data_IF_849015117297
#
_entry.id   IF_849015117297
#
_cell.length_a   1.000
_cell.length_b   1.000
_cell.length_c   1.000
_cell.angle_alpha   90.00
_cell.angle_beta   90.00
_cell.angle_gamma   90.00
#
_symmetry.space_group_name_H-M   'P 1'
#
loop_
_entity.id
_entity.type
_entity.pdbx_description
1 polymer ?
#
# COMPACT_ATOMS: atom_id res chain seq x y z
N UNK A 1 6.84 16.81 17.23
CA UNK A 1 8.11 16.25 16.35
C UNK A 1 8.91 15.12 16.29
N UNK A 2 8.59 14.36 15.88
CA UNK A 2 9.39 13.12 15.90
C UNK A 2 10.75 13.33 15.52
N UNK A 3 12.00 13.25 15.69
CA UNK A 3 13.07 12.75 15.10
C UNK A 3 13.39 12.12 14.30
N UNK A 4 13.70 12.80 12.99
CA UNK A 4 13.97 12.01 11.70
C UNK A 4 15.32 11.05 11.57
N UNK A 5 16.25 11.50 12.45
CA UNK A 5 17.54 10.91 13.09
C UNK A 5 17.47 10.17 13.95
N UNK A 6 18.66 9.54 14.27
CA UNK A 6 18.61 8.62 16.28
C UNK A 6 20.03 8.32 15.72
N UNK A 7 20.73 8.48 17.17
CA UNK A 7 22.48 7.74 17.69
C UNK A 7 21.89 6.45 18.02
N UNK A 8 22.36 5.42 17.22
CA UNK A 8 22.25 4.28 17.27
C UNK A 8 23.70 3.72 17.40
N UNK A 9 24.11 2.86 18.58
CA UNK A 9 25.74 2.94 18.51
C UNK A 9 27.00 3.91 18.53
N UNK A 10 26.56 5.16 18.74
CA UNK A 10 27.44 6.31 18.23
C UNK A 10 27.23 6.58 16.85
N UNK A 11 26.53 5.93 15.69
CA UNK A 11 26.15 5.87 14.44
C UNK A 11 24.94 6.60 14.54
N UNK A 12 24.86 8.18 13.72
CA UNK A 12 23.67 8.46 13.10
C UNK A 12 23.00 7.81 11.91
N UNK A 13 21.49 7.48 12.61
CA UNK A 13 20.80 6.75 11.22
C UNK A 13 19.17 7.21 11.47
N UNK A 14 19.27 7.21 10.07
CA UNK A 14 17.59 7.72 9.79
C UNK A 14 16.28 6.90 10.78
N UNK A 15 15.47 7.25 11.65
CA UNK A 15 14.48 6.59 12.35
C UNK A 15 13.89 5.77 11.37
N UNK A 16 13.31 6.53 10.41
CA UNK A 16 12.28 6.02 9.49
C UNK A 16 12.74 5.73 7.85
N UNK A 17 12.99 4.90 7.41
CA UNK A 17 12.71 4.80 5.69
C UNK A 17 11.38 5.04 4.88
N UNK A 18 11.89 5.87 4.15
CA UNK A 18 10.70 6.44 3.22
C UNK A 18 10.71 4.95 2.06
N UNK A 19 9.40 4.16 1.86
CA UNK A 19 9.46 3.26 0.72
C UNK A 19 8.99 3.59 -0.55
N UNK A 20 9.25 3.36 -1.57
CA UNK A 20 8.82 3.52 -2.57
C UNK A 20 7.24 2.52 -2.83
N UNK A 21 6.17 3.60 -2.64
CA UNK A 21 5.00 2.69 -3.26
C UNK A 21 4.47 1.93 -3.95
N UNK A 22 5.69 1.97 -5.18
CA UNK A 22 5.19 1.01 -6.77
C UNK A 22 5.96 -0.18 -5.51
N UNK A 23 7.29 -0.56 -4.84
CA UNK A 23 7.94 -1.71 -4.47
C UNK A 23 7.77 -2.21 -3.55
N UNK A 24 6.16 -1.60 -2.37
CA UNK A 24 6.17 -2.28 -1.63
C UNK A 24 5.38 -3.61 -1.63
N UNK A 25 5.62 -4.94 -1.03
CA UNK A 25 4.93 -5.90 -1.24
C UNK A 25 4.14 -6.07 -0.71
N UNK A 26 2.86 -6.32 -1.80
CA UNK A 26 1.46 -7.20 -1.53
C UNK A 26 1.23 -8.26 -0.88
N UNK A 27 2.13 -8.82 0.33
CA UNK A 27 1.76 -10.28 0.21
C UNK A 27 0.58 -10.14 2.19
N UNK A 28 1.08 -8.82 2.62
CA UNK A 28 0.34 -8.94 4.10
C UNK A 28 -1.13 -7.83 4.05
N UNK A 29 -1.94 -8.18 4.58
CA UNK A 29 -3.19 -7.21 4.64
C UNK A 29 -2.86 -5.76 5.28
N UNK A 30 -2.11 -6.22 6.21
CA UNK A 30 -1.69 -4.27 7.00
C UNK A 30 -0.82 -3.49 6.16
N UNK A 31 -0.16 -4.30 5.19
CA UNK A 31 0.54 -3.22 4.05
C UNK A 31 -0.37 -2.68 2.97
N UNK A 32 -1.19 -3.85 2.47
CA UNK A 32 -2.27 -3.61 1.35
C UNK A 32 -3.11 -2.35 1.76
N UNK A 33 -3.48 -2.08 3.39
CA UNK A 33 -4.32 -1.09 3.67
C UNK A 33 -3.31 0.18 3.44
N UNK A 34 -2.17 0.00 4.68
CA UNK A 34 -1.64 0.84 4.46
C UNK A 34 -1.20 1.51 3.01
N UNK A 35 -1.24 1.31 2.39
CA UNK A 35 -0.22 1.65 0.75
C UNK A 35 -1.98 1.96 0.32
N UNK A 36 -2.96 1.70 0.30
CA UNK A 36 -4.25 2.48 0.01
C UNK A 36 -4.23 3.78 0.49
N UNK A 37 -4.49 3.49 2.09
CA UNK A 37 -4.77 4.82 2.71
C UNK A 37 -3.69 6.17 2.40
N UNK A 38 -2.05 5.24 2.10
CA UNK A 38 -1.12 6.33 1.58
C UNK A 38 -1.65 7.00 0.10
N UNK A 39 -1.79 6.23 -0.70
CA UNK A 39 -2.10 6.83 -2.10
C UNK A 39 -3.10 7.62 -2.31
N UNK A 40 -4.27 7.62 -1.59
CA UNK A 40 -5.50 9.01 -1.42
C UNK A 40 -4.77 9.54 -0.74
N UNK A 41 -3.93 9.68 0.06
CA UNK A 41 -3.38 10.53 0.96
C UNK A 41 -2.55 11.67 0.36
N UNK A 42 -2.14 10.80 -0.87
CA UNK A 42 -1.21 11.59 -1.98
C UNK A 42 -1.70 12.12 -2.82
N UNK A 43 -2.65 11.23 -3.05
CA UNK A 43 -3.65 11.84 -4.46
C UNK A 43 -4.33 12.88 -4.08
N UNK A 44 -5.32 13.11 -2.95
CA UNK A 44 -5.81 14.34 -2.09
C UNK A 44 -5.08 15.59 -1.77
N UNK A 45 -3.82 15.76 -1.32
CA UNK A 45 -2.52 16.93 -1.48
C UNK A 45 -2.50 17.34 -3.02
N UNK A 46 -2.65 16.17 -4.11
CA UNK A 46 -2.52 17.22 -5.53
C UNK A 46 -4.07 17.27 -5.97
N UNK A 47 -5.07 17.48 -5.10
CA UNK A 47 -6.45 17.88 -5.35
C UNK A 47 -7.33 16.77 -5.98
N UNK A 48 -6.49 15.22 -6.60
CA UNK A 48 -7.33 14.41 -6.92
C UNK A 48 -7.81 13.34 -5.86
N UNK A 49 -9.27 13.22 -6.02
CA UNK A 49 -9.94 11.99 -5.64
C UNK A 49 -9.60 10.41 -5.74
N UNK A 50 -9.01 9.48 -5.75
CA UNK A 50 -8.82 8.25 -6.43
C UNK A 50 -10.25 7.43 -6.50
N UNK A 51 -10.92 7.77 -5.86
CA UNK A 51 -12.77 7.01 -5.67
C UNK A 51 -13.27 7.53 -6.25
N UNK A 52 -13.28 8.53 -7.35
CA UNK A 52 -13.78 8.93 -8.19
C UNK A 52 -12.89 9.06 -9.50
N UNK A 53 -11.53 9.04 -9.65
CA UNK A 53 -10.87 9.03 -10.87
C UNK A 53 -10.92 7.60 -11.07
N UNK A 54 -10.54 6.50 -9.97
CA UNK A 54 -10.08 4.99 -10.57
C UNK A 54 -11.40 4.33 -10.02
N UNK A 55 -11.98 3.21 -10.64
CA UNK A 55 -12.22 2.00 -9.67
C UNK A 55 -12.26 1.95 -8.39
N UNK A 56 -12.86 1.86 -7.17
CA UNK A 56 -12.56 1.90 -6.13
C UNK A 56 -11.80 0.30 -5.86
N UNK A 57 -10.77 0.39 -4.93
CA UNK A 57 -9.92 -0.13 -4.69
C UNK A 57 -10.37 -1.96 -4.14
N UNK A 58 -10.05 -3.08 -4.48
CA UNK A 58 -10.49 -4.15 -4.27
C UNK A 58 -11.14 -4.26 -3.06
N UNK A 59 -12.35 -5.15 -2.89
CA UNK A 59 -12.99 -4.99 -1.42
C UNK A 59 -12.09 -6.35 -0.40
N UNK A 60 -11.82 -6.39 0.80
CA UNK A 60 -11.20 -7.01 0.99
C UNK A 60 -12.04 -8.68 1.55
N UNK A 61 -11.15 -9.63 1.17
CA UNK A 61 -12.04 -11.30 1.24
C UNK A 61 -12.19 -11.44 2.25
N UNK A 62 -13.62 -11.57 3.37
CA UNK A 62 -13.90 -11.76 4.33
C UNK A 62 -13.82 -13.29 5.09
N UNK A 63 -13.48 -14.22 3.88
CA UNK A 63 -13.38 -15.64 4.45
C UNK A 63 -12.32 -16.65 3.67
N UNK A 64 -10.90 -16.64 4.28
CA UNK A 64 -10.09 -17.39 3.37
C UNK A 64 -10.50 -18.85 4.27
N UNK A 65 -10.24 -19.90 3.16
CA UNK A 65 -10.85 -21.61 3.92
C UNK A 65 -9.38 -21.92 4.76
N UNK A 66 -8.09 -21.09 4.22
CA UNK A 66 -7.07 -21.68 5.18
C UNK A 66 -6.06 -22.99 5.20
N UNK A 67 -6.69 -23.75 3.81
CA UNK A 67 -6.85 -25.05 3.38
C UNK A 67 -5.57 -25.21 2.53
N UNK A 68 -5.09 -24.16 1.60
CA UNK A 68 -4.50 -24.34 0.37
C UNK A 68 -5.32 -24.76 -0.53
N UNK A 69 -6.45 -24.84 -1.11
CA UNK A 69 -7.16 -24.98 -2.30
C UNK A 69 -6.96 -23.83 -3.26
N UNK A 70 -6.92 -24.44 -4.07
CA UNK A 70 -6.80 -23.70 -5.67
C UNK A 70 -7.02 -22.20 -5.46
N UNK A 71 -6.00 -21.07 -5.58
CA UNK A 71 -5.58 -20.27 -5.53
C UNK A 71 -6.37 -19.59 -3.94
N UNK A 72 -5.50 -19.02 -3.07
CA UNK A 72 -6.02 -18.26 -1.99
C UNK A 72 -7.00 -17.13 -2.57
N UNK A 73 -7.69 -16.79 -1.50
CA UNK A 73 -8.53 -15.42 -2.09
C UNK A 73 -7.49 -14.14 -1.71
N UNK A 74 -6.49 -14.39 -1.09
CA UNK A 74 -5.57 -13.70 -0.66
C UNK A 74 -5.20 -13.11 -2.10
N UNK A 75 -4.46 -13.77 -2.52
CA UNK A 75 -3.87 -13.80 -4.13
C UNK A 75 -4.79 -12.77 -5.10
N UNK A 76 -5.83 -13.33 -5.45
CA UNK A 76 -6.82 -12.61 -6.28
C UNK A 76 -6.85 -11.22 -6.02
N UNK A 77 -7.01 -10.89 -4.52
CA UNK A 77 -6.74 -9.61 -3.78
C UNK A 77 -5.94 -9.09 -4.54
N UNK A 78 -5.14 -9.34 -3.66
CA UNK A 78 -3.12 -9.07 -4.04
C UNK A 78 -3.08 -8.35 -5.36
N UNK A 79 -2.70 -9.15 -6.26
CA UNK A 79 -3.04 -9.71 -7.77
C UNK A 79 -3.74 -8.39 -8.41
N UNK A 80 -5.30 -7.75 -7.68
CA UNK A 80 -5.97 -6.95 -8.16
C UNK A 80 -5.64 -5.39 -7.53
N UNK A 81 -4.98 -5.82 -6.65
CA UNK A 81 -4.50 -4.20 -5.68
C UNK A 81 -3.31 -3.87 -6.75
N UNK A 82 -2.64 -4.61 -6.73
CA UNK A 82 -1.05 -4.42 -7.67
C UNK A 82 -1.68 -3.74 -8.69
N UNK A 83 -2.72 -4.13 -9.85
CA UNK A 83 -3.02 -3.40 -10.83
C UNK A 83 -3.39 -1.56 -10.17
N UNK A 84 -4.19 -1.89 -9.46
CA UNK A 84 -4.65 -0.63 -9.31
C UNK A 84 -4.03 0.24 -8.14
N UNK A 85 -2.47 -0.18 -6.96
CA UNK A 85 -1.65 0.55 -7.59
C UNK A 85 -0.82 1.61 -8.35
N UNK A 86 -0.98 0.56 -9.46
CA UNK A 86 -0.08 1.01 -10.66
C UNK A 86 -1.15 2.17 -11.56
N UNK A 87 -2.43 2.02 -11.49
CA UNK A 87 -3.29 2.93 -12.39
C UNK A 87 -3.38 4.87 -10.77
N UNK A 88 -2.88 4.38 -10.16
CA UNK A 88 -3.11 5.28 -9.37
C UNK A 88 -1.96 6.03 -9.15
N UNK A 89 -0.98 5.71 -9.25
CA UNK A 89 0.58 6.05 -9.26
C UNK A 89 0.40 6.91 -10.79
N UNK A 90 0.15 6.12 -11.91
CA UNK A 90 -0.09 6.68 -13.04
C UNK A 90 -1.10 8.28 -13.24
N UNK A 91 -1.74 8.47 -12.80
CA UNK A 91 -2.47 9.11 -12.38
C UNK A 91 -1.98 10.52 -11.59
N UNK A 92 -1.01 10.35 -10.60
CA UNK A 92 -0.28 11.11 -9.53
C UNK A 92 1.25 11.50 -10.48
N UNK A 93 1.70 10.71 -11.53
CA UNK A 93 2.89 11.01 -12.51
C UNK A 93 2.79 12.37 -13.35
#
# INVERSE_FOLDING_TARGET
>A
MFAEVAVFEGREQPRFVRHDPALVPLAELATARALVAHLRGLAQRQGISLDTALRLPPPEPETCCGRGCNGCVWEGYYAALHFWREEALALMA
#
